data_IF_736789734325
#
_entry.id   IF_736789734325
#
_cell.length_a   1.000
_cell.length_b   1.000
_cell.length_c   1.000
_cell.angle_alpha   90.00
_cell.angle_beta   90.00
_cell.angle_gamma   90.00
#
_symmetry.space_group_name_H-M   'P 1'
#
loop_
_entity.id
_entity.type
_entity.pdbx_description
1 polymer ?
#
# COMPACT_ATOMS: atom_id res chain seq x y z
N UNK A 1 22.22 4.07 -0.73
CA UNK A 1 22.21 4.56 0.32
C UNK A 1 22.78 6.10 0.65
N UNK A 2 22.65 7.09 0.47
CA UNK A 2 23.37 8.27 0.54
C UNK A 2 23.21 8.89 1.92
N UNK A 3 23.88 8.29 2.68
CA UNK A 3 24.21 8.79 4.20
C UNK A 3 25.27 9.89 3.88
N UNK A 4 25.48 10.86 4.93
CA UNK A 4 26.06 11.80 5.13
C UNK A 4 27.08 11.13 6.50
N UNK A 5 28.60 10.71 5.46
CA UNK A 5 28.91 10.02 6.17
C UNK A 5 30.26 10.74 7.02
N UNK A 6 30.32 10.22 8.02
CA UNK A 6 31.34 9.97 9.06
C UNK A 6 31.34 8.19 9.35
N UNK A 7 32.35 7.58 8.45
CA UNK A 7 32.44 6.25 8.36
C UNK A 7 33.25 5.75 9.80
N UNK A 8 33.20 6.92 10.59
CA UNK A 8 33.85 6.37 11.20
C UNK A 8 33.57 5.63 12.92
N UNK A 9 32.15 5.89 12.59
CA UNK A 9 31.36 5.16 14.07
C UNK A 9 30.22 4.73 13.34
N UNK A 10 29.87 3.11 13.42
CA UNK A 10 28.95 2.68 13.17
C UNK A 10 27.46 3.29 13.43
N UNK A 11 27.28 3.44 14.96
CA UNK A 11 26.24 4.57 15.28
C UNK A 11 25.32 5.57 14.50
N UNK A 12 26.85 6.67 13.89
CA UNK A 12 26.02 7.53 13.41
C UNK A 12 25.10 7.03 11.85
N UNK A 13 26.19 6.31 11.27
CA UNK A 13 25.37 5.56 10.05
C UNK A 13 24.08 5.79 10.28
N UNK A 14 23.40 5.20 11.67
CA UNK A 14 22.22 5.01 11.66
C UNK A 14 21.23 5.96 11.78
N UNK A 15 21.60 6.96 12.38
CA UNK A 15 21.33 8.12 12.91
C UNK A 15 20.84 9.14 11.92
N UNK A 16 22.20 9.38 10.82
CA UNK A 16 22.14 9.94 9.79
C UNK A 16 21.42 9.00 8.47
N UNK A 17 21.20 7.90 8.87
CA UNK A 17 20.02 7.32 7.80
C UNK A 17 18.82 7.31 7.65
N UNK A 18 17.96 7.28 9.22
CA UNK A 18 17.16 7.39 9.32
C UNK A 18 16.64 8.39 10.31
N UNK A 19 17.31 9.23 10.66
CA UNK A 19 16.90 10.33 11.55
C UNK A 19 17.27 11.60 11.00
N UNK A 20 17.97 11.37 9.50
CA UNK A 20 17.92 13.00 8.85
C UNK A 20 16.78 13.77 9.06
N UNK A 21 16.70 14.86 9.24
CA UNK A 21 15.60 15.88 9.69
C UNK A 21 14.53 15.24 8.15
N UNK A 22 15.10 15.38 7.23
CA UNK A 22 13.73 14.74 5.73
C UNK A 22 13.25 14.01 6.16
N UNK A 23 14.24 12.85 6.45
CA UNK A 23 13.54 11.46 6.72
C UNK A 23 12.46 11.40 8.05
N UNK A 24 13.67 11.83 8.99
CA UNK A 24 12.10 11.78 10.10
C UNK A 24 10.55 12.55 9.94
N UNK A 25 10.63 13.70 9.19
CA UNK A 25 9.41 13.91 9.30
C UNK A 25 8.95 13.18 7.85
N UNK A 26 9.48 12.54 7.09
CA UNK A 26 8.64 11.66 6.62
C UNK A 26 8.40 10.50 6.83
N UNK A 27 9.00 10.32 7.74
CA UNK A 27 8.44 8.90 8.80
C UNK A 27 7.30 9.54 9.97
N UNK A 28 7.20 10.67 10.37
CA UNK A 28 6.02 10.92 11.22
C UNK A 28 4.72 11.36 10.09
N UNK A 29 5.36 11.59 9.12
CA UNK A 29 4.08 12.03 8.03
C UNK A 29 3.39 10.38 7.53
N UNK A 30 4.21 9.67 6.84
CA UNK A 30 3.52 8.42 6.49
C UNK A 30 3.77 7.23 7.51
N UNK A 31 5.11 7.12 7.85
CA UNK A 31 5.58 6.05 8.30
C UNK A 31 4.92 5.33 9.88
N UNK A 32 4.03 5.86 10.49
CA UNK A 32 3.42 5.84 11.48
C UNK A 32 2.11 4.73 11.41
N UNK A 33 1.87 3.56 11.61
CA UNK A 33 0.40 2.84 11.91
C UNK A 33 -0.11 2.62 12.95
N UNK A 34 -1.66 2.83 13.24
CA UNK A 34 -1.62 2.36 14.39
C UNK A 34 -2.92 1.03 13.84
N UNK A 35 -2.22 0.01 14.70
CA UNK A 35 -2.55 -1.30 14.09
C UNK A 35 -3.63 -1.65 15.20
N UNK A 36 -5.14 -2.35 15.02
CA UNK A 36 -6.23 -3.08 15.97
C UNK A 36 -5.67 -4.17 16.22
N UNK A 37 -5.54 -4.55 17.51
CA UNK A 37 -5.47 -5.82 17.82
C UNK A 37 -6.05 -6.27 18.99
N UNK A 38 -6.70 -7.31 18.80
CA UNK A 38 -8.14 -7.88 19.23
C UNK A 38 -6.88 -9.15 20.01
N UNK A 39 -7.69 -9.42 21.38
CA UNK A 39 -6.77 -10.66 22.16
C UNK A 39 -7.94 -10.96 23.19
N UNK A 40 -8.68 -12.46 23.28
CA UNK A 40 -9.15 -13.06 24.16
C UNK A 40 -8.63 -12.93 25.62
N UNK A 41 -8.99 -12.33 26.40
CA UNK A 41 -8.62 -12.80 27.77
C UNK A 41 -9.58 -12.65 29.11
N UNK A 42 -9.77 -14.16 29.40
CA UNK A 42 -11.04 -14.49 30.60
C UNK A 42 -12.11 -14.18 29.53
N UNK A 43 -12.07 -14.61 28.37
CA UNK A 43 -13.46 -15.12 27.84
C UNK A 43 -13.95 -13.32 27.07
N UNK A 44 -13.20 -12.62 27.47
CA UNK A 44 -13.44 -11.15 26.40
C UNK A 44 -12.44 -10.52 25.86
N UNK A 45 -13.02 -10.12 24.95
CA UNK A 45 -12.22 -9.68 23.74
C UNK A 45 -11.78 -8.04 24.22
N UNK A 46 -10.54 -8.38 24.02
CA UNK A 46 -9.81 -6.49 24.59
C UNK A 46 -9.40 -6.44 23.36
N UNK A 47 -9.63 -5.08 22.83
CA UNK A 47 -8.81 -4.42 21.63
C UNK A 47 -8.10 -3.78 22.23
N UNK A 48 -6.70 -3.64 21.79
CA UNK A 48 -5.63 -2.70 21.74
C UNK A 48 -4.96 -2.10 20.55
N UNK A 49 -4.42 -0.76 20.56
CA UNK A 49 -4.05 -0.02 19.25
C UNK A 49 -2.51 0.18 19.53
N UNK A 50 -1.78 -0.77 18.66
CA UNK A 50 -0.36 -1.01 18.64
C UNK A 50 0.28 0.08 17.57
N UNK A 51 0.88 0.99 18.36
CA UNK A 51 1.99 1.77 17.07
C UNK A 51 3.13 1.05 16.50
N UNK A 52 3.13 1.08 14.98
CA UNK A 52 3.77 0.60 14.63
C UNK A 52 4.44 1.38 13.83
N UNK A 53 5.41 1.50 13.63
CA UNK A 53 6.47 2.76 12.82
C UNK A 53 7.45 1.19 11.74
N UNK A 54 6.84 2.54 10.31
CA UNK A 54 7.74 1.96 8.95
C UNK A 54 8.97 1.52 9.46
N UNK A 55 9.25 0.38 8.83
CA UNK A 55 11.50 -0.53 8.67
C UNK A 55 12.01 0.25 7.61
N UNK A 56 13.07 0.38 8.00
CA UNK A 56 13.94 0.74 7.25
C UNK A 56 14.12 0.46 5.53
N UNK A 57 13.72 -0.71 5.38
CA UNK A 57 13.37 -1.47 3.91
C UNK A 57 11.62 -0.79 3.83
N UNK A 58 11.10 -0.53 4.11
CA UNK A 58 10.03 0.54 3.76
C UNK A 58 9.73 1.54 3.43
N UNK A 59 10.56 1.88 4.38
CA UNK A 59 11.23 3.84 4.14
C UNK A 59 11.86 3.50 2.90
N UNK A 60 12.59 2.84 2.56
CA UNK A 60 13.54 3.18 0.97
C UNK A 60 13.12 2.71 0.33
N UNK A 61 12.40 1.82 0.03
CA UNK A 61 11.91 1.23 -0.68
C UNK A 61 10.26 2.51 -1.55
N UNK A 62 10.00 2.57 -0.14
CA UNK A 62 8.92 3.54 -0.60
C UNK A 62 9.29 5.14 -1.09
N UNK A 63 10.66 6.00 -1.01
CA UNK A 63 11.23 6.96 -1.09
C UNK A 63 11.97 6.43 -2.84
N UNK A 64 12.23 5.54 -3.00
CA UNK A 64 12.74 4.78 -4.14
C UNK A 64 11.29 4.52 -5.40
N UNK A 65 10.22 4.85 -4.92
CA UNK A 65 9.23 4.18 -5.43
C UNK A 65 9.00 5.92 -5.78
N UNK A 66 8.63 6.81 -5.32
CA UNK A 66 8.38 7.94 -4.89
C UNK A 66 9.15 9.14 -6.46
N UNK A 67 10.63 8.39 -6.21
CA UNK A 67 11.36 8.71 -6.98
C UNK A 67 11.11 8.71 -8.36
N UNK A 68 11.04 7.18 -8.67
CA UNK A 68 10.61 6.72 -10.10
C UNK A 68 9.42 7.11 -10.58
N UNK A 69 8.68 7.44 -9.64
CA UNK A 69 7.67 7.75 -10.14
C UNK A 69 7.33 9.10 -10.36
N UNK A 70 8.21 10.01 -9.36
CA UNK A 70 8.68 11.68 -10.10
C UNK A 70 9.67 11.74 -11.35
N UNK A 71 10.16 10.64 -12.36
CA UNK A 71 10.87 10.32 -13.16
C UNK A 71 10.03 10.30 -14.10
N UNK A 72 8.85 10.06 -14.27
CA UNK A 72 7.67 9.27 -15.22
C UNK A 72 8.05 7.73 -15.16
N UNK A 73 8.92 7.10 -14.53
CA UNK A 73 8.71 5.61 -14.60
C UNK A 73 6.88 5.33 -14.39
N UNK A 74 6.53 4.23 -14.87
CA UNK A 74 5.45 3.82 -14.76
C UNK A 74 4.82 2.14 -13.94
N UNK A 75 5.94 1.80 -14.12
CA UNK A 75 6.16 -0.05 -13.79
C UNK A 75 7.39 -0.19 -12.95
N UNK A 76 7.77 -1.22 -11.89
CA UNK A 76 8.80 -1.48 -11.22
C UNK A 76 8.72 -2.69 -10.62
N UNK A 77 9.49 -3.29 -9.97
CA UNK A 77 9.61 -4.04 -9.08
C UNK A 77 10.23 -4.05 -7.78
N UNK A 78 9.66 -3.90 -6.62
CA UNK A 78 10.30 -3.96 -5.34
C UNK A 78 10.63 -5.24 -5.03
N UNK A 79 12.05 -5.57 -5.09
CA UNK A 79 12.48 -6.96 -4.44
C UNK A 79 12.65 -6.99 -2.84
N UNK A 80 12.09 -7.40 -2.15
CA UNK A 80 11.89 -7.69 -0.64
C UNK A 80 12.41 -9.05 -0.41
N UNK A 81 12.92 -9.41 0.79
CA UNK A 81 12.75 -10.99 1.15
C UNK A 81 11.60 -10.81 1.53
N UNK A 82 11.23 -12.17 1.92
CA UNK A 82 10.27 -12.43 2.91
C UNK A 82 10.13 -12.12 4.31
N UNK A 83 8.95 -12.22 4.58
CA UNK A 83 9.03 -11.50 6.29
C UNK A 83 9.43 -10.43 6.21
N UNK A 84 9.92 -9.49 5.29
CA UNK A 84 10.11 -7.60 5.67
C UNK A 84 8.88 -6.83 5.26
N UNK A 85 7.81 -7.31 5.41
CA UNK A 85 6.42 -6.44 5.80
C UNK A 85 5.84 -6.11 4.41
N UNK A 86 6.03 -6.80 3.41
CA UNK A 86 5.47 -6.00 1.68
C UNK A 86 4.43 -5.66 2.09
N UNK A 87 3.09 -6.23 2.65
CA UNK A 87 1.81 -5.77 2.79
C UNK A 87 1.99 -4.66 3.36
N UNK A 88 2.66 -4.59 4.49
CA UNK A 88 2.88 -2.98 4.84
C UNK A 88 3.71 -1.96 4.32
N UNK A 89 4.34 -2.28 3.46
CA UNK A 89 4.76 -1.02 3.06
C UNK A 89 3.52 -0.94 2.02
N UNK A 90 2.29 -1.86 1.08
CA UNK A 90 1.56 -1.66 0.43
C UNK A 90 0.67 -0.70 1.21
N UNK A 91 0.20 -0.72 2.73
CA UNK A 91 0.00 0.21 3.12
C UNK A 91 0.15 1.52 3.75
N UNK A 92 1.39 1.49 3.73
CA UNK A 92 1.69 3.08 3.54
C UNK A 92 1.98 3.58 2.34
N UNK A 93 2.07 3.07 1.71
CA UNK A 93 2.18 3.54 -0.44
C UNK A 93 0.80 3.41 -0.25
N UNK A 94 -0.26 3.60 0.33
CA UNK A 94 -1.94 4.48 -0.22
C UNK A 94 -1.83 5.91 0.57
N UNK A 95 -1.22 5.78 1.31
CA UNK A 95 -1.10 7.63 1.81
C UNK A 95 -0.22 8.13 0.81
N UNK A 96 0.75 8.21 0.70
CA UNK A 96 2.48 8.09 -0.06
C UNK A 96 2.25 9.07 -1.30
N UNK A 97 1.50 7.55 -2.42
CA UNK A 97 1.20 7.88 -3.31
C UNK A 97 -0.50 8.54 -3.34
N UNK A 98 -1.30 8.32 -2.64
CA UNK A 98 -2.25 9.29 -2.52
C UNK A 98 -2.01 10.92 -2.44
N UNK A 99 -1.31 11.19 -1.38
CA UNK A 99 -0.13 12.76 -1.14
C UNK A 99 0.06 13.03 -2.29
N UNK A 100 1.44 11.94 -3.06
CA UNK A 100 1.91 12.76 -4.33
C UNK A 100 0.96 12.81 -5.72
N UNK A 101 0.24 12.24 -6.07
CA UNK A 101 -1.12 12.45 -6.75
C UNK A 101 -2.22 13.36 -6.92
N UNK A 102 -2.20 13.69 -5.42
CA UNK A 102 -3.40 14.66 -5.44
C UNK A 102 -3.13 15.92 -5.46
N UNK A 103 -1.42 16.41 -5.52
CA UNK A 103 -0.60 17.53 -5.78
C UNK A 103 -0.64 17.30 -7.36
N UNK A 104 -0.93 16.12 -8.10
CA UNK A 104 -1.18 16.20 -9.76
C UNK A 104 -2.70 16.77 -10.13
N UNK A 105 -3.49 16.69 -9.04
CA UNK A 105 -4.99 16.61 -8.95
C UNK A 105 -5.57 15.21 -9.95
N UNK A 106 -4.96 14.54 -8.86
CA UNK A 106 -5.11 13.06 -9.38
C UNK A 106 -5.98 12.57 -8.10
N UNK A 107 -7.04 11.28 -8.47
CA UNK A 107 -7.30 10.66 -7.17
C UNK A 107 -6.72 9.71 -7.51
N UNK A 108 -6.40 8.89 -6.38
CA UNK A 108 -5.73 7.92 -6.51
C UNK A 108 -6.49 6.41 -6.08
N UNK A 109 -6.52 5.56 -6.82
CA UNK A 109 -6.88 4.26 -6.17
C UNK A 109 -6.57 2.88 -6.11
N UNK A 110 -6.27 2.42 -5.30
CA UNK A 110 -5.58 1.24 -4.99
C UNK A 110 -6.08 -0.06 -5.09
N UNK A 111 -5.19 -0.69 -5.52
CA UNK A 111 -5.86 -2.71 -6.15
C UNK A 111 -4.34 -3.42 -5.89
N UNK A 112 -4.74 -4.21 -4.50
CA UNK A 112 -3.62 -5.54 -4.01
C UNK A 112 -4.53 -6.66 -4.73
N UNK A 113 -3.36 -6.64 -5.82
CA UNK A 113 -3.69 -8.49 -6.40
C UNK A 113 -3.06 -9.29 -5.55
N UNK A 114 -3.36 -10.44 -5.22
CA UNK A 114 -2.64 -11.59 -5.07
C UNK A 114 -3.16 -12.98 -5.89
N UNK A 115 -2.54 -14.24 -5.35
CA UNK A 115 -2.73 -15.15 -6.35
C UNK A 115 -3.56 -16.27 -5.33
N UNK A 116 -3.20 -15.87 -4.32
CA UNK A 116 -4.06 -16.81 -3.42
C UNK A 116 -5.44 -16.42 -2.48
N UNK A 117 -6.65 -17.43 -2.41
CA UNK A 117 -7.66 -16.93 -1.33
C UNK A 117 -7.49 -16.55 -0.37
N UNK A 118 -5.98 -17.71 0.76
CA UNK A 118 -5.66 -17.53 2.07
C UNK A 118 -4.75 -16.11 1.88
N UNK A 119 -4.25 -15.19 1.11
CA UNK A 119 -3.71 -14.24 1.48
C UNK A 119 -4.36 -13.44 0.95
N UNK A 120 -5.69 -13.28 0.51
CA UNK A 120 -7.21 -12.39 0.00
C UNK A 120 -7.34 -11.84 1.62
N UNK A 121 -7.88 -12.87 2.49
CA UNK A 121 -8.27 -12.98 3.37
C UNK A 121 -7.42 -12.17 4.41
N UNK A 122 -6.30 -12.96 4.43
CA UNK A 122 -5.02 -11.82 5.13
C UNK A 122 -4.97 -10.60 4.75
N UNK A 123 -4.55 -10.22 3.86
CA UNK A 123 -4.50 -8.84 3.37
C UNK A 123 -5.32 -7.80 3.59
N UNK A 124 -7.02 -8.42 3.78
CA UNK A 124 -8.32 -7.71 4.12
C UNK A 124 -7.58 -7.12 5.33
N UNK A 125 -7.75 -8.64 6.41
CA UNK A 125 -7.61 -8.38 7.91
C UNK A 125 -6.30 -7.29 8.36
N UNK A 126 -5.53 -7.39 7.61
CA UNK A 126 -3.89 -6.65 7.65
C UNK A 126 -4.35 -5.12 7.91
N UNK A 127 -5.08 -4.74 6.12
CA UNK A 127 -5.65 -3.25 5.75
C UNK A 127 -6.69 -2.47 6.67
N UNK A 128 -7.66 -3.85 7.29
CA UNK A 128 -8.74 -3.16 7.80
C UNK A 128 -7.99 -2.91 9.30
N UNK A 129 -7.32 -3.59 9.62
CA UNK A 129 -6.69 -3.62 11.20
C UNK A 129 -5.61 -2.25 11.17
N UNK A 130 -5.00 -2.05 10.49
CA UNK A 130 -4.67 -0.21 10.07
C UNK A 130 -5.19 0.55 9.39
N UNK A 131 -6.60 0.31 9.51
CA UNK A 131 -8.22 1.95 9.52
C UNK A 131 -8.05 1.80 8.23
N UNK A 132 -7.88 0.80 7.07
CA UNK A 132 -8.01 1.41 5.64
C UNK A 132 -9.54 0.54 5.36
N UNK A 133 -10.29 1.46 4.33
CA UNK A 133 -11.46 0.52 3.72
C UNK A 133 -11.08 -0.20 3.15
N UNK A 134 -11.53 -1.52 3.03
CA UNK A 134 -11.22 -2.40 2.42
C UNK A 134 -12.49 -2.42 1.29
N UNK A 135 -11.81 -2.85 -0.19
CA UNK A 135 -13.24 -3.48 -0.77
C UNK A 135 -12.40 -4.99 -1.16
N UNK A 136 -13.58 -5.96 -1.77
CA UNK A 136 -12.69 -6.99 -2.17
C UNK A 136 -13.67 -7.07 -3.60
N UNK A 137 -13.42 -7.49 -4.31
CA UNK A 137 -14.09 -7.76 -6.03
C UNK A 137 -13.52 -9.40 -5.79
N UNK A 138 -14.78 -10.29 -6.28
CA UNK A 138 -15.14 -11.14 -5.96
C UNK A 138 -15.26 -11.65 -7.54
N UNK A 139 -15.62 -11.05 -8.26
CA UNK A 139 -15.80 -11.34 -10.02
C UNK A 139 -15.55 -10.36 -10.73
N UNK A 140 -15.07 -10.68 -11.98
CA UNK A 140 -14.93 -9.63 -12.93
C UNK A 140 -15.91 -8.80 -13.26
N UNK A 141 -17.03 -8.97 -13.34
CA UNK A 141 -18.26 -7.62 -13.24
C UNK A 141 -17.97 -6.92 -12.33
N UNK A 142 -17.64 -7.38 -11.32
CA UNK A 142 -17.38 -5.96 -9.95
C UNK A 142 -15.83 -5.21 -10.03
N UNK A 143 -15.13 -6.10 -10.17
CA UNK A 143 -13.72 -4.92 -10.78
C UNK A 143 -14.24 -4.19 -12.03
N UNK A 144 -14.84 -4.48 -12.76
CA UNK A 144 -14.65 -3.81 -14.05
C UNK A 144 -16.14 -2.19 -13.81
N UNK A 145 -17.14 -2.75 -12.65
CA UNK A 145 -17.93 -1.46 -12.38
C UNK A 145 -17.08 -0.78 -11.38
N UNK A 146 -16.21 -1.43 -10.58
CA UNK A 146 -15.08 -0.55 -9.92
C UNK A 146 -14.21 0.46 -10.69
N UNK A 147 -14.02 -0.05 -11.96
CA UNK A 147 -13.04 0.56 -12.61
C UNK A 147 -14.20 1.50 -13.50
N UNK A 148 -15.15 1.76 -13.98
CA UNK A 148 -15.94 2.14 -14.23
C UNK A 148 -16.12 3.35 -13.05
N UNK A 149 -16.50 3.62 -11.88
CA UNK A 149 -16.96 3.72 -10.76
C UNK A 149 -15.71 5.02 -10.86
N UNK A 150 -16.35 6.54 -10.66
CA UNK A 150 -15.40 7.50 -10.24
C UNK A 150 -15.76 7.96 -8.94
N UNK A 151 -16.32 7.26 -8.22
CA UNK A 151 -16.60 7.51 -6.76
C UNK A 151 -15.33 6.42 -6.15
N UNK A 152 -14.88 7.18 -4.84
CA UNK A 152 -14.49 6.84 -3.50
C UNK A 152 -15.54 5.47 -3.09
N UNK A 153 -15.46 4.25 -3.59
CA UNK A 153 -16.62 3.07 -3.10
C UNK A 153 -17.46 3.10 -2.37
N UNK A 154 -16.99 3.03 -0.82
CA UNK A 154 -17.59 4.01 0.68
C UNK A 154 -17.19 4.42 1.75
N UNK A 155 -16.02 4.77 0.96
CA UNK A 155 -15.21 6.12 2.23
C UNK A 155 -16.08 7.43 2.30
N UNK A 156 -16.16 7.92 3.37
CA UNK A 156 -16.20 9.18 3.90
C UNK A 156 -15.00 9.64 3.49
N UNK A 157 -15.45 11.33 2.50
CA UNK A 157 -14.60 11.82 1.65
C UNK A 157 -13.16 11.96 2.69
N UNK A 158 -12.21 11.44 2.32
CA UNK A 158 -10.72 11.66 2.72
C UNK A 158 -9.76 9.94 3.67
N UNK A 159 -10.92 9.16 3.56
CA UNK A 159 -9.93 7.82 4.14
C UNK A 159 -9.30 7.13 2.87
N UNK A 160 -8.31 6.65 3.37
CA UNK A 160 -8.15 5.82 2.24
C UNK A 160 -8.12 4.58 1.84
N UNK A 161 -8.67 4.37 0.63
CA UNK A 161 -9.27 2.80 0.27
C UNK A 161 -8.45 2.04 -0.50
N UNK A 162 -8.32 0.63 -0.69
CA UNK A 162 -7.97 -0.38 -1.11
C UNK A 162 -8.67 -1.66 -1.57
N UNK A 163 -8.75 -1.23 -2.90
CA UNK A 163 -9.54 -2.98 -3.38
C UNK A 163 -8.78 -4.28 -3.38
N UNK A 164 -9.04 -5.48 -2.54
CA UNK A 164 -8.14 -6.58 -2.73
C UNK A 164 -8.25 -7.57 -3.56
N UNK A 165 -8.02 -8.25 -4.57
CA UNK A 165 -8.41 -8.42 -5.58
C UNK A 165 -7.40 -10.11 -5.70
N UNK A 166 -8.04 -11.44 -6.03
CA UNK A 166 -7.32 -12.75 -6.52
C UNK A 166 -7.40 -12.94 -7.80
N UNK A 167 -6.23 -12.83 -8.28
CA UNK A 167 -6.12 -12.83 -10.05
C UNK A 167 -6.55 -14.46 -9.83
N UNK A 168 -6.44 -15.23 -9.76
CA UNK A 168 -7.08 -16.86 -10.29
C UNK A 168 -8.68 -16.64 -10.51
N UNK A 169 -9.43 -16.14 -9.78
CA UNK A 169 -10.61 -16.29 -10.50
C UNK A 169 -11.11 -15.46 -11.55
N UNK A 170 -10.02 -14.75 -11.93
CA UNK A 170 -10.65 -14.09 -12.96
C UNK A 170 -9.52 -14.71 -14.39
N UNK A 171 -9.04 -15.59 -13.85
CA UNK A 171 -8.46 -16.73 -15.30
C UNK A 171 -9.20 -17.92 -15.91
N UNK A 172 -10.38 -18.07 -15.65
CA UNK A 172 -11.60 -18.46 -16.45
C UNK A 172 -12.04 -17.43 -17.39
N UNK A 173 -12.07 -16.21 -17.45
CA UNK A 173 -12.81 -15.36 -18.37
C UNK A 173 -11.44 -15.13 -19.31
N UNK A 174 -12.25 -15.61 -20.74
CA UNK A 174 -11.34 -15.22 -21.99
C UNK A 174 -11.96 -14.01 -22.61
N UNK A 175 -12.74 -13.08 -22.20
CA UNK A 175 -12.79 -12.18 -22.92
C UNK A 175 -12.50 -11.09 -22.51
N UNK A 176 -11.52 -10.46 -23.84
CA UNK A 176 -10.70 -9.25 -23.47
C UNK A 176 -12.33 -7.98 -23.68
N UNK A 177 -12.76 -7.18 -22.05
CA UNK A 177 -13.02 -6.01 -22.15
C UNK A 177 -12.09 -5.45 -22.58
N UNK A 178 -12.78 -4.66 -23.57
CA UNK A 178 -11.99 -3.01 -23.90
C UNK A 178 -12.77 -2.09 -23.25
N UNK A 179 -12.30 -1.21 -21.76
CA UNK A 179 -12.66 -0.25 -21.52
C UNK A 179 -12.25 1.21 -21.98
N UNK A 180 -13.23 1.53 -23.02
CA UNK A 180 -12.90 2.90 -23.89
C UNK A 180 -13.22 3.90 -22.87
N UNK A 181 -13.65 4.27 -21.78
CA UNK A 181 -13.88 5.26 -21.54
C UNK A 181 -13.11 5.20 -19.49
N UNK A 182 -11.93 6.13 -19.70
CA UNK A 182 -11.15 6.10 -18.23
C UNK A 182 -11.10 7.66 -17.98
N UNK A 183 -12.20 8.16 -16.72
CA UNK A 183 -11.82 9.17 -16.10
C UNK A 183 -9.96 9.95 -15.93
N UNK A 184 -10.00 10.70 -16.52
CA UNK A 184 -8.50 11.39 -16.61
C UNK A 184 -7.89 12.06 -15.71
N UNK A 185 -8.96 11.82 -14.71
CA UNK A 185 -8.39 12.38 -13.30
C UNK A 185 -8.59 11.60 -12.43
N UNK A 186 -8.48 10.14 -12.20
CA UNK A 186 -8.55 8.90 -12.04
C UNK A 186 -6.50 8.60 -12.28
N UNK A 187 -6.32 8.21 -11.08
CA UNK A 187 -4.89 7.14 -10.66
C UNK A 187 -4.69 5.82 -10.43
N UNK A 188 -4.67 5.20 -11.43
CA UNK A 188 -5.16 3.64 -10.75
C UNK A 188 -3.91 3.19 -10.83
N UNK A 189 -3.44 2.32 -9.17
CA UNK A 189 -2.25 1.84 -8.95
C UNK A 189 -2.58 0.37 -8.38
N UNK A 190 -1.88 -0.73 -9.08
CA UNK A 190 -1.83 -1.86 -8.98
C UNK A 190 -0.56 -1.88 -8.61
N UNK A 191 -0.72 -3.31 -6.95
CA UNK A 191 0.54 -3.69 -6.61
C UNK A 191 0.15 -5.40 -6.68
N UNK A 192 0.93 -5.72 -7.01
CA UNK A 192 1.17 -7.59 -7.21
C UNK A 192 1.96 -7.70 -6.48
N UNK A 193 1.27 -8.77 -5.69
CA UNK A 193 2.10 -9.81 -4.68
C UNK A 193 2.53 -10.73 -5.17
N UNK A 194 3.90 -11.53 -4.51
CA UNK A 194 4.06 -12.44 -5.21
C UNK A 194 4.41 -12.67 -6.75
N UNK A 195 4.54 -11.53 -7.48
CA UNK A 195 4.94 -11.17 -8.81
C UNK A 195 6.14 -12.00 -9.60
N UNK A 196 6.83 -12.86 -8.84
CA UNK A 196 7.27 -14.03 -9.81
C UNK A 196 6.97 -15.02 -9.73
N UNK A 197 5.34 -15.08 -9.83
CA UNK A 197 4.87 -16.59 -10.33
C UNK A 197 3.98 -16.67 -11.06
#
# INVERSE_FOLDING_TARGET
YQTNLDFNTPTNRILTSMCSPERLLYIIKYGIAYVRMEREVDGKIESTDQKHIMRYQQLFASLAIRKKLAEGVKSGVVWHTQGSGKTALSYYLTYILNDFYSKQNKVAKFYFIVDRLDLLEQATQEFEARGLVVSTANSRAELMAQFRSNQAQQGVSGQAEITVVNIQRFAEDKEKVRINDYATNLQRIFILDEAHR
#
